data_IF_024916098851
#
_entry.id   IF_024916098851
#
_cell.length_a   1.000
_cell.length_b   1.000
_cell.length_c   1.000
_cell.angle_alpha   90.00
_cell.angle_beta   90.00
_cell.angle_gamma   90.00
#
_symmetry.space_group_name_H-M   'P 1'
#
loop_
_entity.id
_entity.type
_entity.pdbx_description
1 polymer ?
#
# COMPACT_ATOMS: atom_id res chain seq x y z
N UNK A 1 -17.77 24.66 -9.09
CA UNK A 1 -16.98 25.21 -8.70
C UNK A 1 -15.33 24.59 -8.91
N UNK A 2 -14.54 24.91 -10.02
CA UNK A 2 -13.31 24.16 -10.42
C UNK A 2 -12.22 24.27 -9.25
N UNK A 3 -12.51 23.44 -7.99
CA UNK A 3 -11.44 23.18 -7.42
C UNK A 3 -10.15 22.74 -8.15
N UNK A 4 -9.33 23.84 -7.70
CA UNK A 4 -7.44 23.45 -8.02
C UNK A 4 -7.09 22.05 -6.93
N UNK A 5 -7.12 20.91 -7.48
CA UNK A 5 -7.10 19.79 -6.92
C UNK A 5 -5.60 19.56 -6.96
N UNK A 6 -4.67 19.76 -5.37
CA UNK A 6 -3.47 19.81 -5.37
C UNK A 6 -3.13 18.22 -5.27
N UNK A 7 -2.41 17.31 -5.67
CA UNK A 7 -2.40 16.19 -5.92
C UNK A 7 -1.17 16.07 -4.59
N UNK A 8 -1.64 14.72 -4.50
CA UNK A 8 -0.79 13.91 -2.94
C UNK A 8 0.90 14.26 -3.27
N UNK A 9 0.99 14.23 -4.44
CA UNK A 9 2.43 14.02 -4.70
C UNK A 9 2.94 15.73 -4.50
N UNK A 10 2.11 16.34 -4.96
CA UNK A 10 2.65 18.27 -4.76
C UNK A 10 2.42 18.48 -3.25
N UNK A 11 1.41 18.01 -2.36
CA UNK A 11 1.56 18.22 -1.06
C UNK A 11 2.29 17.48 -0.23
N UNK A 12 2.98 16.29 -0.15
CA UNK A 12 4.20 15.62 0.34
C UNK A 12 5.45 16.11 -0.05
N UNK A 13 5.35 16.53 -1.36
CA UNK A 13 6.34 17.96 -1.86
C UNK A 13 6.56 19.18 -0.76
N UNK A 14 5.69 19.92 -0.64
CA UNK A 14 5.32 21.24 -0.33
C UNK A 14 5.61 21.15 1.57
N UNK A 15 4.98 19.58 1.58
CA UNK A 15 5.40 19.53 3.28
C UNK A 15 7.26 18.96 3.32
N UNK A 16 7.65 18.47 2.15
CA UNK A 16 8.89 18.48 2.59
C UNK A 16 9.59 19.69 2.74
N UNK A 17 9.30 20.49 1.73
CA UNK A 17 10.17 22.21 1.44
C UNK A 17 9.82 23.01 2.82
N UNK A 18 8.60 22.98 3.27
CA UNK A 18 7.87 23.85 4.48
C UNK A 18 9.02 22.90 5.30
N UNK A 19 9.52 21.71 5.64
CA UNK A 19 10.34 21.07 6.80
C UNK A 19 11.45 21.82 6.57
N UNK A 20 12.19 22.33 5.60
CA UNK A 20 13.23 22.24 4.91
C UNK A 20 13.28 23.54 5.44
N UNK A 21 12.64 24.53 5.47
CA UNK A 21 12.94 25.66 5.29
C UNK A 21 12.54 25.96 6.96
N UNK A 22 11.98 25.02 8.29
CA UNK A 22 11.48 25.87 9.56
C UNK A 22 10.72 26.07 9.39
N UNK A 23 9.08 25.96 8.60
CA UNK A 23 7.73 26.99 8.46
C UNK A 23 7.36 25.94 9.38
N UNK A 24 7.01 25.66 10.75
CA UNK A 24 6.09 24.96 11.63
C UNK A 24 4.43 25.17 11.31
N UNK A 25 4.08 26.01 11.04
CA UNK A 25 2.77 26.46 10.68
C UNK A 25 2.25 25.93 9.46
N UNK A 26 3.19 26.45 8.13
CA UNK A 26 2.85 25.73 7.22
C UNK A 26 2.86 24.08 6.68
N UNK A 27 3.87 23.54 7.80
CA UNK A 27 3.81 21.97 7.83
C UNK A 27 2.45 21.56 8.42
N UNK A 28 2.07 21.85 10.00
CA UNK A 28 0.80 22.19 10.31
C UNK A 28 -0.57 21.75 9.22
N UNK A 29 -0.73 22.94 8.67
CA UNK A 29 -1.51 23.23 7.41
C UNK A 29 -1.79 22.04 6.77
N UNK A 30 -0.39 21.72 6.12
CA UNK A 30 -0.23 20.66 4.89
C UNK A 30 -0.96 19.45 5.84
N UNK A 31 -0.35 19.40 6.56
CA UNK A 31 -0.55 17.86 7.42
C UNK A 31 -2.61 17.87 7.94
N UNK A 32 -2.91 18.68 8.11
CA UNK A 32 -4.44 19.03 7.80
C UNK A 32 -5.57 18.77 6.65
N UNK A 33 -4.95 19.49 5.92
CA UNK A 33 -5.37 19.19 4.35
C UNK A 33 -4.85 17.83 3.85
N UNK A 34 -3.75 17.36 4.16
CA UNK A 34 -3.46 15.63 3.58
C UNK A 34 -4.69 14.88 4.75
N UNK A 35 -5.05 15.49 5.93
CA UNK A 35 -5.72 14.42 6.66
C UNK A 35 -7.30 14.54 6.08
N UNK A 36 -7.52 15.76 6.06
CA UNK A 36 -9.22 16.38 5.48
C UNK A 36 -9.05 15.98 3.88
N UNK A 37 -8.42 15.68 3.02
CA UNK A 37 -8.38 15.00 1.79
C UNK A 37 -8.56 13.62 2.06
N UNK A 38 -8.05 13.01 2.44
CA UNK A 38 -8.16 11.35 2.88
C UNK A 38 -9.42 11.19 3.77
N UNK A 39 -9.84 12.45 4.45
CA UNK A 39 -11.10 11.82 5.28
C UNK A 39 -12.42 11.69 4.17
N UNK A 40 -12.46 12.75 3.20
CA UNK A 40 -13.59 12.39 2.15
C UNK A 40 -13.25 11.98 1.41
N UNK A 41 -11.80 11.40 0.53
CA UNK A 41 -11.81 9.65 0.37
C UNK A 41 -12.39 8.82 0.92
N UNK A 42 -12.10 8.64 2.32
CA UNK A 42 -13.16 7.75 3.10
C UNK A 42 -14.32 7.57 2.95
N UNK A 43 -14.84 8.75 2.96
CA UNK A 43 -16.28 8.87 3.34
C UNK A 43 -17.22 8.06 1.98
N UNK A 44 -16.44 9.30 0.80
CA UNK A 44 -17.18 9.06 -0.67
C UNK A 44 -16.71 7.55 -1.02
N UNK A 45 -15.75 6.70 -0.81
CA UNK A 45 -15.36 5.54 -1.12
C UNK A 45 -15.58 4.34 -0.55
N UNK A 46 -15.90 4.31 0.93
CA UNK A 46 -15.66 3.17 1.63
C UNK A 46 -16.72 3.76 2.81
N UNK A 47 -17.51 4.85 2.67
CA UNK A 47 -18.79 4.78 3.52
C UNK A 47 -19.96 4.68 2.07
N UNK A 48 -19.70 5.59 1.38
CA UNK A 48 -21.13 6.01 0.63
C UNK A 48 -21.27 4.74 -0.88
N UNK A 49 -19.95 4.76 -1.09
CA UNK A 49 -19.54 3.83 -2.13
C UNK A 49 -20.07 2.75 -2.09
N UNK A 50 -19.40 2.06 -0.64
CA UNK A 50 -20.04 0.93 -0.44
C UNK A 50 -21.47 0.60 0.08
N UNK A 51 -21.94 1.40 0.60
CA UNK A 51 -23.33 1.52 1.00
C UNK A 51 -24.42 1.21 -0.02
N UNK A 52 -23.88 1.96 -1.52
CA UNK A 52 -24.64 1.95 -2.61
C UNK A 52 -24.90 0.70 -3.17
N UNK A 53 -23.38 0.02 -2.77
CA UNK A 53 -23.75 -1.44 -3.31
C UNK A 53 -23.85 -2.36 -2.51
N UNK A 54 -24.91 -2.58 -1.32
CA UNK A 54 -25.36 -3.16 -0.44
C UNK A 54 -26.82 -3.57 -1.34
N UNK A 55 -26.82 -4.93 -1.52
CA UNK A 55 -28.32 -5.29 -1.84
C UNK A 55 -29.74 -5.87 -0.83
N UNK A 56 -30.67 -6.08 -1.63
CA UNK A 56 -32.01 -5.91 -0.72
C UNK A 56 -31.83 -6.97 0.63
N UNK A 57 -30.75 -7.79 0.11
CA UNK A 57 -30.74 -9.11 1.44
C UNK A 57 -30.00 -8.45 2.52
N UNK A 58 -28.85 -7.30 2.29
CA UNK A 58 -28.32 -6.66 3.34
C UNK A 58 -26.85 -7.30 3.29
N UNK A 59 -26.44 -7.31 2.07
CA UNK A 59 -25.38 -8.04 1.88
C UNK A 59 -24.45 -7.60 0.56
N UNK A 60 -22.91 -7.44 0.61
CA UNK A 60 -22.10 -7.39 -0.36
C UNK A 60 -21.95 -8.41 -1.53
N UNK A 61 -22.16 -8.06 -2.40
CA UNK A 61 -21.77 -9.38 -3.44
C UNK A 61 -20.78 -8.02 -4.53
N UNK A 62 -19.77 -8.80 -4.20
CA UNK A 62 -18.51 -8.91 -4.78
C UNK A 62 -18.23 -9.18 -6.48
N UNK A 63 -18.31 -8.33 -7.39
CA UNK A 63 -17.53 -8.90 -8.64
C UNK A 63 -16.25 -8.86 -8.98
N UNK A 64 -15.40 -10.33 -9.33
CA UNK A 64 -14.45 -10.42 -9.53
C UNK A 64 -14.27 -10.95 -10.72
N UNK A 65 -13.18 -10.14 -11.36
CA UNK A 65 -13.28 -10.04 -13.02
C UNK A 65 -11.50 -10.58 -13.47
N UNK A 66 -11.80 -11.87 -14.14
CA UNK A 66 -10.87 -12.64 -14.53
C UNK A 66 -9.94 -12.17 -15.31
N UNK A 67 -10.38 -11.60 -16.59
CA UNK A 67 -9.93 -11.00 -17.83
C UNK A 67 -9.31 -10.15 -18.06
N UNK A 68 -9.65 -8.84 -16.77
CA UNK A 68 -9.11 -7.40 -17.18
C UNK A 68 -7.74 -7.08 -16.73
N UNK A 69 -7.02 -7.83 -16.30
CA UNK A 69 -5.64 -7.47 -16.03
C UNK A 69 -4.48 -8.14 -17.26
N UNK A 70 -3.31 -7.56 -17.41
CA UNK A 70 -2.29 -8.42 -18.38
C UNK A 70 -1.72 -9.26 -17.54
N UNK A 71 -1.40 -8.89 -15.64
CA UNK A 71 -0.93 -10.11 -15.28
C UNK A 71 -1.69 -11.43 -14.87
N UNK A 72 -2.76 -11.80 -15.58
CA UNK A 72 -3.73 -12.66 -14.86
C UNK A 72 -4.53 -12.47 -13.46
N UNK A 73 -3.94 -11.33 -12.70
CA UNK A 73 -4.84 -11.08 -11.60
C UNK A 73 -6.11 -10.73 -11.77
N UNK A 74 -7.09 -11.27 -10.52
CA UNK A 74 -8.20 -10.94 -10.34
C UNK A 74 -8.03 -9.29 -10.49
N UNK A 75 -9.36 -8.45 -10.90
CA UNK A 75 -10.03 -7.02 -10.62
C UNK A 75 -10.95 -7.05 -10.04
N UNK A 76 -11.25 -6.04 -9.18
CA UNK A 76 -12.47 -6.26 -8.57
C UNK A 76 -13.55 -5.13 -8.85
N UNK A 77 -14.42 -5.23 -8.88
CA UNK A 77 -15.55 -4.43 -9.25
C UNK A 77 -17.09 -4.38 -8.50
N UNK A 78 -17.96 -3.47 -7.98
CA UNK A 78 -19.12 -3.35 -8.02
C UNK A 78 -19.25 -3.55 -6.92
N UNK A 79 -18.73 -3.75 -5.54
CA UNK A 79 -17.26 -2.61 -5.44
C UNK A 79 -15.96 -3.13 -5.48
N UNK A 80 -14.86 -2.41 -6.13
CA UNK A 80 -13.78 -2.97 -5.91
C UNK A 80 -13.28 -3.03 -4.52
N UNK A 81 -13.39 -4.31 -3.83
CA UNK A 81 -12.97 -4.76 -2.62
C UNK A 81 -11.19 -4.54 -2.34
N UNK A 82 -10.56 -5.10 -3.59
CA UNK A 82 -9.28 -4.93 -3.60
C UNK A 82 -8.46 -3.92 -2.82
N UNK A 83 -9.07 -2.50 -3.08
CA UNK A 83 -8.68 -1.52 -2.93
C UNK A 83 -8.92 -0.71 -1.51
N UNK A 84 -9.38 -1.61 -0.66
CA UNK A 84 -9.60 -1.74 0.75
C UNK A 84 -8.20 -1.16 1.51
N UNK A 85 -8.14 -0.05 2.52
CA UNK A 85 -7.08 0.46 2.85
C UNK A 85 -6.73 -0.21 3.88
N UNK A 86 -5.35 -0.49 4.24
CA UNK A 86 -4.51 -1.37 5.06
C UNK A 86 -5.42 -0.72 6.36
N UNK A 87 -5.18 -1.59 7.53
CA UNK A 87 -5.88 -1.05 8.89
C UNK A 87 -4.30 0.32 9.44
N UNK A 88 -5.05 1.15 10.26
CA UNK A 88 -4.67 2.63 10.85
C UNK A 88 -5.57 3.26 11.14
N UNK A 89 -5.80 4.24 10.77
CA UNK A 89 -6.71 5.67 11.12
C UNK A 89 -8.42 5.09 11.32
N UNK A 90 -8.54 4.63 10.44
CA UNK A 90 -9.85 4.39 9.99
C UNK A 90 -10.26 2.79 9.45
N UNK A 91 -10.69 1.92 10.73
CA UNK A 91 -10.96 0.38 10.45
C UNK A 91 -11.38 -0.02 9.28
N UNK A 92 -11.82 0.17 8.22
CA UNK A 92 -13.11 0.19 7.34
C UNK A 92 -13.53 -1.28 7.16
N UNK A 93 -12.47 -1.95 7.54
CA UNK A 93 -12.56 -3.47 7.14
C UNK A 93 -12.99 -4.09 7.85
N UNK A 94 -13.38 -3.48 9.49
CA UNK A 94 -14.05 -4.04 10.68
C UNK A 94 -15.70 -4.46 10.37
N UNK A 95 -15.94 -3.83 9.50
CA UNK A 95 -17.71 -3.50 9.13
C UNK A 95 -17.71 -4.80 8.54
N UNK A 96 -17.10 -5.51 7.89
CA UNK A 96 -17.12 -6.68 6.95
C UNK A 96 -17.73 -8.31 8.04
N UNK A 97 -18.68 -8.71 8.45
CA UNK A 97 -18.92 -9.52 9.10
C UNK A 97 -19.43 -10.87 8.34
N UNK A 98 -19.28 -11.93 8.85
CA UNK A 98 -19.44 -13.58 8.14
C UNK A 98 -21.27 -13.52 8.03
N UNK A 99 -21.73 -13.61 6.97
CA UNK A 99 -23.20 -13.70 6.89
C UNK A 99 -23.78 -14.45 7.29
N UNK A 100 -22.95 -15.76 8.20
CA UNK A 100 -23.56 -16.93 8.89
C UNK A 100 -23.24 -15.96 10.56
N UNK A 101 -24.21 -16.25 11.37
CA UNK A 101 -24.19 -16.16 12.56
C UNK A 101 -22.94 -16.80 13.48
N UNK A 102 -22.69 -15.83 14.22
CA UNK A 102 -21.03 -16.95 14.85
C UNK A 102 -20.07 -17.05 13.59
N UNK A 103 -20.22 -16.47 12.44
CA UNK A 103 -19.01 -17.34 11.78
C UNK A 103 -18.28 -16.06 11.78
N UNK A 104 -17.07 -16.57 11.19
CA UNK A 104 -15.92 -15.16 11.23
C UNK A 104 -15.10 -15.32 9.68
N UNK A 105 -15.05 -14.38 9.32
CA UNK A 105 -13.84 -13.94 7.88
C UNK A 105 -12.34 -15.10 8.34
N UNK A 106 -11.95 -15.70 7.16
CA UNK A 106 -10.43 -15.79 7.09
C UNK A 106 -9.33 -14.97 6.29
N UNK A 107 -8.54 -14.25 6.95
CA UNK A 107 -7.54 -13.61 5.66
C UNK A 107 -6.50 -14.26 5.75
N UNK A 108 -5.99 -15.03 4.68
CA UNK A 108 -4.74 -15.61 4.44
C UNK A 108 -4.01 -14.85 3.15
N UNK A 109 -3.01 -14.94 3.72
CA UNK A 109 -1.88 -14.31 2.26
C UNK A 109 -0.38 -15.20 2.14
N UNK A 110 0.06 -15.31 0.98
CA UNK A 110 1.17 -15.76 0.84
C UNK A 110 2.52 -15.30 1.30
N UNK A 111 2.66 -15.22 2.05
CA UNK A 111 4.10 -14.31 2.56
C UNK A 111 5.81 -14.50 1.53
N UNK A 112 5.50 -13.01 0.92
CA UNK A 112 6.52 -12.82 -0.05
C UNK A 112 6.71 -13.87 -1.39
N UNK A 113 5.64 -14.20 -1.68
CA UNK A 113 5.17 -14.91 -2.37
C UNK A 113 5.96 -13.80 -4.03
N UNK A 114 5.65 -13.51 -4.52
CA UNK A 114 6.44 -12.54 -5.78
C UNK A 114 8.24 -12.60 -5.48
N UNK A 115 8.73 -12.46 -4.17
CA UNK A 115 9.84 -13.01 -4.37
C UNK A 115 10.20 -13.95 -4.11
N UNK A 116 9.49 -14.88 -3.64
CA UNK A 116 10.06 -16.36 -3.61
C UNK A 116 10.09 -16.93 -4.95
N UNK A 117 9.09 -16.22 -6.08
CA UNK A 117 9.11 -16.84 -7.30
C UNK A 117 10.21 -16.17 -7.92
N UNK A 118 10.87 -15.24 -8.19
CA UNK A 118 12.05 -14.24 -8.57
C UNK A 118 13.23 -15.07 -7.89
N UNK A 119 13.42 -15.73 -6.81
CA UNK A 119 14.49 -16.65 -6.43
C UNK A 119 14.53 -17.84 -7.02
N UNK A 120 13.29 -18.55 -7.03
CA UNK A 120 13.35 -20.07 -7.90
C UNK A 120 13.57 -19.56 -9.50
N UNK A 121 13.26 -18.69 -10.30
CA UNK A 121 13.23 -18.50 -11.46
C UNK A 121 14.60 -18.03 -11.43
N UNK A 122 14.95 -17.38 -10.77
CA UNK A 122 16.30 -16.74 -11.13
C UNK A 122 17.43 -18.13 -10.99
N UNK A 123 17.38 -18.89 -9.82
CA UNK A 123 18.05 -20.12 -9.07
C UNK A 123 18.92 -19.36 -8.42
N UNK A 124 18.97 -17.61 -7.96
CA UNK A 124 19.95 -17.54 -7.62
C UNK A 124 19.91 -18.00 -5.77
N UNK A 125 21.61 -18.48 -5.41
CA UNK A 125 21.37 -19.02 -4.26
C UNK A 125 21.69 -18.67 -3.22
N UNK A 126 21.58 -16.99 -3.10
CA UNK A 126 21.36 -16.12 -1.61
C UNK A 126 20.02 -15.62 -1.99
N UNK A 127 19.06 -15.55 -2.58
CA UNK A 127 17.82 -15.54 -2.67
C UNK A 127 17.45 -16.84 -2.40
N UNK A 128 17.49 -17.47 -2.85
CA UNK A 128 16.45 -19.46 -2.54
C UNK A 128 17.43 -19.79 -1.09
N UNK A 129 18.20 -19.44 -0.01
CA UNK A 129 18.69 -19.25 1.25
C UNK A 129 17.85 -18.28 2.30
N UNK A 130 17.89 -17.19 1.16
CA UNK A 130 16.95 -16.22 2.31
C UNK A 130 15.15 -16.62 2.30
N UNK A 131 15.12 -17.46 1.30
CA UNK A 131 13.69 -17.56 1.42
C UNK A 131 13.32 -19.16 2.03
N UNK A 132 14.40 -20.06 2.22
CA UNK A 132 14.45 -21.50 3.13
C UNK A 132 14.43 -21.21 4.25
N UNK A 133 15.03 -20.36 4.59
CA UNK A 133 15.75 -19.72 6.22
C UNK A 133 14.72 -18.44 6.90
N UNK A 134 13.69 -17.91 5.96
CA UNK A 134 12.43 -17.50 6.19
C UNK A 134 13.14 -15.87 6.48
N UNK A 135 14.12 -15.08 6.12
CA UNK A 135 14.80 -14.53 6.10
C UNK A 135 14.10 -12.89 5.71
N UNK A 136 14.21 -12.35 6.90
CA UNK A 136 13.41 -11.19 6.37
C UNK A 136 13.58 -9.78 5.38
N UNK A 137 13.89 -10.13 4.45
CA UNK A 137 14.75 -9.15 3.13
C UNK A 137 14.21 -7.61 3.50
N UNK A 138 12.86 -7.56 4.03
CA UNK A 138 12.59 -5.87 4.24
C UNK A 138 12.80 -5.29 5.09
N UNK A 139 12.88 -5.91 6.42
CA UNK A 139 13.68 -5.37 7.51
C UNK A 139 15.15 -5.36 7.76
N UNK A 140 15.87 -6.11 6.43
CA UNK A 140 17.20 -6.01 6.04
C UNK A 140 17.28 -4.82 5.93
N UNK A 141 16.56 -4.53 4.33
CA UNK A 141 16.80 -3.32 3.71
C UNK A 141 16.65 -2.15 4.09
N UNK A 142 15.41 -2.17 5.07
CA UNK A 142 14.70 -0.99 6.01
C UNK A 142 16.21 -0.57 6.95
N UNK A 143 17.19 -1.65 7.34
CA UNK A 143 18.40 -1.78 8.78
C UNK A 143 19.57 -0.69 7.25
N UNK A 144 19.84 -1.74 6.17
CA UNK A 144 20.73 -0.89 5.25
C UNK A 144 20.60 -0.05 5.09
N UNK A 145 19.47 0.47 4.58
CA UNK A 145 18.92 2.02 4.23
C UNK A 145 19.00 3.30 5.11
N UNK A 146 18.41 2.69 6.47
CA UNK A 146 18.67 3.58 7.81
C UNK A 146 20.02 3.45 7.90
N UNK A 147 21.29 2.18 8.06
CA UNK A 147 22.25 3.29 8.38
C UNK A 147 23.55 3.22 7.67
N UNK A 148 22.76 3.71 6.19
CA UNK A 148 23.17 4.78 5.10
C UNK A 148 22.60 5.99 5.70
N UNK A 149 22.12 6.13 6.56
CA UNK A 149 21.79 7.77 6.84
C UNK A 149 20.11 8.24 6.63
N UNK A 150 19.45 7.42 5.81
CA UNK A 150 18.11 7.66 5.73
C UNK A 150 17.21 6.34 6.52
N UNK A 151 16.74 6.95 7.48
CA UNK A 151 15.49 6.10 8.25
C UNK A 151 14.75 5.86 7.57
N UNK A 152 14.39 4.70 7.55
CA UNK A 152 13.16 3.84 6.51
C UNK A 152 12.44 2.95 7.20
N UNK A 153 11.32 2.77 7.33
CA UNK A 153 10.28 1.76 7.78
C UNK A 153 10.59 0.51 7.16
N UNK A 154 9.92 -0.50 7.54
CA UNK A 154 10.01 -1.84 7.06
C UNK A 154 8.85 -1.95 6.05
N UNK A 155 7.95 -0.65 5.74
CA UNK A 155 7.07 -0.91 4.93
C UNK A 155 7.66 0.12 3.74
N UNK A 156 8.31 0.91 4.29
CA UNK A 156 8.63 1.74 3.11
C UNK A 156 9.54 1.02 2.35
N UNK A 157 10.78 0.40 3.18
CA UNK A 157 11.53 -0.84 2.22
C UNK A 157 11.10 -1.53 1.43
N UNK A 158 9.87 -2.45 1.84
CA UNK A 158 9.41 -2.97 1.01
C UNK A 158 9.59 -2.55 -0.91
N UNK A 159 9.24 -0.93 -0.70
CA UNK A 159 9.08 -0.72 -2.22
C UNK A 159 10.51 -0.88 -2.73
N UNK A 160 11.27 -0.73 -2.58
CA UNK A 160 12.92 -0.43 -2.51
C UNK A 160 12.99 -2.21 -2.52
N UNK A 161 12.42 -2.94 -1.76
CA UNK A 161 13.10 -4.71 -2.15
C UNK A 161 12.34 -5.07 -3.53
N UNK A 162 11.14 -4.83 -3.85
CA UNK A 162 10.64 -4.70 -4.94
C UNK A 162 10.54 -4.63 -6.14
N UNK A 163 11.50 -2.83 -6.13
CA UNK A 163 11.38 -1.50 -7.22
C UNK A 163 12.50 -2.72 -8.37
N UNK A 164 13.69 -3.31 -7.74
CA UNK A 164 13.95 -3.91 -8.99
C UNK A 164 13.67 -5.27 -9.37
N UNK A 165 12.96 -5.89 -8.58
CA UNK A 165 12.51 -7.26 -9.57
C UNK A 165 11.75 -6.80 -10.52
N UNK A 166 10.74 -5.64 -10.43
CA UNK A 166 10.02 -4.86 -11.92
C UNK A 166 10.83 -3.62 -12.57
N UNK A 167 12.22 -4.51 -13.02
CA UNK A 167 12.94 -3.33 -14.11
C UNK A 167 13.52 -2.18 -13.45
N UNK A 168 13.28 -1.81 -11.81
CA UNK A 168 13.56 -0.21 -11.43
C UNK A 168 15.30 -0.13 -11.42
N UNK A 169 15.84 0.91 -12.25
CA UNK A 169 16.82 0.84 -11.89
C UNK A 169 17.56 2.13 -11.19
N UNK A 170 18.91 1.86 -10.56
CA UNK A 170 19.33 3.00 -9.47
C UNK A 170 19.08 4.36 -9.69
N UNK A 171 18.87 4.75 -10.87
CA UNK A 171 18.77 6.27 -11.29
C UNK A 171 17.50 7.21 -10.61
N UNK A 172 18.09 8.57 -9.99
CA UNK A 172 17.50 8.70 -9.13
C UNK A 172 17.26 8.29 -7.26
N UNK A 173 17.68 7.48 -7.33
CA UNK A 173 18.00 6.49 -5.43
C UNK A 173 19.05 7.27 -5.24
N UNK A 174 19.09 7.16 -3.70
CA UNK A 174 20.43 7.54 -3.45
C UNK A 174 21.63 6.42 -3.75
N UNK A 175 22.98 6.28 -3.44
CA UNK A 175 23.76 5.50 -3.17
C UNK A 175 23.62 4.27 -2.53
N UNK A 176 23.03 4.73 -1.04
CA UNK A 176 22.79 3.54 -0.34
C UNK A 176 20.99 2.51 -0.83
N UNK A 177 20.45 3.03 -1.47
CA UNK A 177 19.59 2.45 -2.20
C UNK A 177 19.96 1.32 -3.56
N UNK A 178 20.98 2.03 -4.19
CA UNK A 178 21.10 1.64 -5.73
C UNK A 178 22.29 0.12 -5.37
N UNK A 179 22.85 0.41 -4.23
CA UNK A 179 23.70 -0.78 -3.87
C UNK A 179 23.17 -2.06 -2.79
#
# INVERSE_FOLDING_TARGET
ANGFGVSKTNLDMLQSMAKRINMPDAVNFLTDVKRLSALDSYLSSFVEGIKAHVKSDGKLHVRLLQHRTATGRFSGADPNMQNMPRGGTFPVKKVFVSRWSGGKILEADFAQLEFRAAAYLSQDKVAMNEVSTGFDVHSYTSKVITDAGQPTSRQDAKAHTFAPLYGATGFGRSKAEAE
#
